data_IF_208008925291
#
_entry.id   IF_208008925291
#
_cell.length_a   1.000
_cell.length_b   1.000
_cell.length_c   1.000
_cell.angle_alpha   90.00
_cell.angle_beta   90.00
_cell.angle_gamma   90.00
#
_symmetry.space_group_name_H-M   'P 1'
#
loop_
_entity.id
_entity.type
_entity.pdbx_description
1 polymer ?
#
# COMPACT_ATOMS: atom_id res chain seq x y z
N UNK A 1 12.49 -24.77 -0.63
CA UNK A 1 13.61 -23.47 -1.35
C UNK A 1 14.01 -23.31 -2.34
N UNK A 2 13.88 -21.91 -2.58
CA UNK A 2 14.01 -21.49 -3.64
C UNK A 2 14.29 -19.96 -3.00
N UNK A 3 15.63 -19.63 -2.72
CA UNK A 3 15.68 -18.08 -2.77
C UNK A 3 16.29 -17.81 -3.97
N UNK A 4 15.42 -17.03 -4.34
CA UNK A 4 15.43 -16.11 -5.90
C UNK A 4 16.15 -14.76 -5.47
N UNK A 5 16.57 -14.12 -7.04
CA UNK A 5 18.05 -13.37 -6.47
C UNK A 5 17.49 -11.95 -6.30
N UNK A 6 17.62 -11.14 -5.69
CA UNK A 6 17.00 -9.81 -4.16
C UNK A 6 16.63 -8.51 -5.21
N UNK A 7 16.66 -8.51 -6.30
CA UNK A 7 16.23 -7.67 -7.46
C UNK A 7 15.36 -7.35 -8.74
N UNK A 8 15.63 -8.69 -9.37
CA UNK A 8 14.57 -8.90 -10.40
C UNK A 8 13.34 -9.68 -9.98
N UNK A 9 13.20 -10.20 -9.12
CA UNK A 9 11.72 -10.89 -9.11
C UNK A 9 10.84 -9.86 -8.50
N UNK A 10 11.23 -8.71 -7.46
CA UNK A 10 10.14 -7.76 -7.22
C UNK A 10 9.22 -6.91 -8.21
N UNK A 11 10.44 -6.49 -8.99
CA UNK A 11 9.88 -5.66 -10.07
C UNK A 11 8.96 -6.36 -11.08
N UNK A 12 9.44 -7.95 -11.68
CA UNK A 12 8.47 -8.51 -12.28
C UNK A 12 6.74 -8.92 -11.64
N UNK A 13 6.92 -9.12 -10.53
CA UNK A 13 6.05 -9.16 -9.78
C UNK A 13 4.92 -7.73 -9.00
N UNK A 14 5.70 -6.82 -8.93
CA UNK A 14 4.60 -5.83 -9.89
C UNK A 14 4.33 -5.16 -10.58
N UNK A 15 5.39 -5.42 -11.60
CA UNK A 15 4.68 -5.37 -13.43
C UNK A 15 3.06 -6.28 -13.50
N UNK A 16 3.32 -7.36 -12.85
CA UNK A 16 2.47 -8.55 -13.40
C UNK A 16 1.08 -8.01 -12.24
N UNK A 17 1.30 -7.55 -11.08
CA UNK A 17 0.04 -7.15 -10.17
C UNK A 17 -0.52 -5.76 -10.32
N UNK A 18 0.43 -4.64 -10.91
CA UNK A 18 -0.37 -3.36 -11.10
C UNK A 18 0.13 -3.05 -12.56
N UNK A 19 0.72 -3.47 -13.53
CA UNK A 19 0.75 -3.11 -14.90
C UNK A 19 1.55 -2.10 -15.14
N UNK A 20 2.37 -2.00 -14.08
CA UNK A 20 3.19 -1.03 -14.23
C UNK A 20 4.57 -1.49 -14.37
N UNK A 21 5.51 -1.11 -14.93
CA UNK A 21 7.35 -1.27 -14.96
C UNK A 21 7.67 -0.27 -13.68
N UNK A 22 8.79 -0.91 -13.01
CA UNK A 22 9.27 -0.21 -12.00
C UNK A 22 10.50 -0.20 -12.04
N UNK A 23 11.86 0.68 -12.06
CA UNK A 23 12.66 0.70 -12.01
C UNK A 23 13.02 0.83 -10.66
N UNK A 24 13.60 0.04 -10.08
CA UNK A 24 14.29 -0.20 -8.35
C UNK A 24 15.39 0.74 -8.09
N UNK A 25 15.72 1.48 -7.20
CA UNK A 25 17.36 2.12 -7.57
C UNK A 25 17.63 1.88 -5.88
N UNK A 26 16.89 1.66 -4.90
CA UNK A 26 16.96 1.37 -3.25
C UNK A 26 15.94 0.41 -3.08
N UNK A 27 16.06 -0.63 -2.31
CA UNK A 27 15.24 -0.73 -0.96
C UNK A 27 15.50 -0.08 0.79
N UNK A 28 14.64 0.08 1.24
CA UNK A 28 14.39 0.69 2.20
C UNK A 28 14.43 0.15 3.38
N UNK A 29 13.48 -0.96 3.53
CA UNK A 29 12.95 -2.04 4.20
C UNK A 29 12.18 -3.09 3.50
N UNK A 30 12.95 -4.37 3.46
CA UNK A 30 13.05 -5.50 3.13
C UNK A 30 12.00 -6.25 3.82
N UNK A 31 10.51 -6.90 3.42
CA UNK A 31 9.91 -8.05 4.08
C UNK A 31 9.66 -8.31 5.34
N UNK A 32 9.31 -6.95 5.84
CA UNK A 32 9.18 -6.67 7.28
C UNK A 32 7.85 -7.24 7.85
N UNK A 33 7.43 -7.56 9.30
CA UNK A 33 6.05 -7.77 9.44
C UNK A 33 5.18 -6.08 9.88
N UNK A 34 4.02 -6.36 9.11
CA UNK A 34 3.50 -4.95 9.28
C UNK A 34 1.75 -5.26 9.95
N UNK A 35 1.46 -7.37 10.33
CA UNK A 35 1.03 -7.97 10.88
C UNK A 35 1.24 -9.32 11.17
N UNK A 36 0.73 -10.04 11.71
CA UNK A 36 1.06 -11.75 12.26
C UNK A 36 1.20 -12.09 10.84
N UNK A 37 0.48 -12.25 9.95
CA UNK A 37 0.57 -13.01 8.27
C UNK A 37 0.69 -11.72 7.69
N UNK A 38 0.95 -10.83 7.40
CA UNK A 38 1.22 -9.59 6.65
C UNK A 38 2.78 -8.82 6.27
N UNK A 39 3.19 -9.02 5.57
CA UNK A 39 4.65 -8.30 4.95
C UNK A 39 4.57 -7.29 4.27
N UNK A 40 5.85 -6.10 4.62
CA UNK A 40 5.87 -5.10 3.34
C UNK A 40 7.07 -5.08 3.03
N UNK A 41 7.68 -4.44 1.90
CA UNK A 41 8.60 -3.58 1.84
C UNK A 41 8.11 -2.45 1.41
N UNK A 42 9.67 -1.60 1.74
CA UNK A 42 9.63 0.37 1.50
C UNK A 42 11.12 0.17 0.22
N UNK A 43 10.70 0.81 -0.82
CA UNK A 43 11.59 1.10 -2.36
C UNK A 43 11.33 2.45 -2.75
N UNK A 44 12.66 2.95 -2.95
CA UNK A 44 12.79 4.22 -3.98
C UNK A 44 13.40 3.65 -5.42
N UNK A 45 12.33 4.29 -6.16
CA UNK A 45 12.44 4.32 -8.15
C UNK A 45 14.18 5.15 -7.99
N UNK A 46 14.82 4.65 -9.55
CA UNK A 46 15.33 5.78 -9.99
C UNK A 46 14.93 7.34 -9.88
N UNK A 47 13.77 7.39 -10.01
CA UNK A 47 12.84 8.70 -10.60
C UNK A 47 12.51 9.20 -9.01
N UNK A 48 13.38 8.69 -8.24
CA UNK A 48 12.97 8.96 -6.37
C UNK A 48 11.55 8.96 -5.80
N UNK A 49 10.74 7.86 -6.47
CA UNK A 49 9.18 7.88 -6.01
C UNK A 49 9.25 6.71 -4.83
N UNK A 50 8.81 6.90 -3.74
CA UNK A 50 9.08 5.87 -2.36
C UNK A 50 8.06 5.03 -2.73
N UNK A 51 7.70 3.99 -2.58
CA UNK A 51 6.62 3.11 -2.48
C UNK A 51 6.65 2.20 -1.40
N UNK A 52 5.38 1.54 -0.95
CA UNK A 52 5.13 0.70 0.14
C UNK A 52 4.18 -0.66 -0.69
N UNK A 53 5.06 -1.72 -1.05
CA UNK A 53 4.65 -3.10 -1.18
C UNK A 53 4.29 -3.94 -0.24
N UNK A 54 2.87 -3.94 -0.13
CA UNK A 54 2.38 -5.13 1.33
C UNK A 54 1.40 -6.24 0.40
N UNK A 55 1.74 -7.54 0.83
CA UNK A 55 1.34 -8.60 0.49
C UNK A 55 1.10 -9.36 1.75
N UNK A 56 0.07 -10.85 2.06
CA UNK A 56 0.08 -11.63 3.22
C UNK A 56 -0.87 -12.84 2.53
N UNK A 57 -1.03 -13.64 3.45
CA UNK A 57 -2.42 -14.50 3.39
C UNK A 57 -3.59 -14.33 3.79
N UNK A 58 -3.43 -13.21 4.45
CA UNK A 58 -4.75 -12.61 4.66
C UNK A 58 -5.31 -11.77 3.65
N UNK A 59 -7.14 -12.00 3.92
CA UNK A 59 -7.51 -10.78 3.05
C UNK A 59 -7.17 -9.34 3.43
N UNK A 60 -6.77 -8.23 2.43
CA UNK A 60 -6.74 -6.82 3.12
C UNK A 60 -7.42 -6.22 2.45
N UNK A 61 -8.15 -5.27 3.01
CA UNK A 61 -9.01 -4.28 1.92
C UNK A 61 -8.28 -2.71 2.12
N UNK A 62 -8.93 -1.94 1.34
CA UNK A 62 -8.27 -0.86 1.06
C UNK A 62 -8.34 0.09 2.32
N UNK A 63 -8.69 -0.10 3.33
CA UNK A 63 -8.91 0.49 4.69
C UNK A 63 -7.86 -0.18 5.45
N UNK A 64 -7.53 -1.68 5.90
CA UNK A 64 -6.68 -2.11 6.18
C UNK A 64 -5.49 -1.67 5.47
N UNK A 65 -4.97 -1.58 4.26
CA UNK A 65 -3.82 -1.12 4.00
C UNK A 65 -3.54 0.61 4.55
N UNK A 66 -4.22 1.14 4.16
CA UNK A 66 -4.26 2.56 4.95
C UNK A 66 -3.89 2.62 6.18
N UNK A 67 -4.30 1.74 6.94
CA UNK A 67 -4.31 1.63 8.49
C UNK A 67 -2.38 0.72 8.86
N UNK A 68 -2.40 0.06 8.31
CA UNK A 68 -0.66 -0.47 8.09
C UNK A 68 0.36 0.78 7.77
N UNK A 69 -0.24 1.45 6.25
CA UNK A 69 0.55 2.42 6.17
C UNK A 69 0.98 3.68 6.79
N UNK A 70 -0.11 4.17 7.89
CA UNK A 70 -0.05 4.71 8.64
C UNK A 70 0.62 4.78 9.61
N UNK A 71 0.46 3.29 10.73
CA UNK A 71 1.33 2.30 11.73
C UNK A 71 2.71 2.03 11.06
N UNK A 72 3.34 2.03 9.93
CA UNK A 72 4.65 2.71 9.26
C UNK A 72 5.27 3.53 9.70
N UNK A 73 4.24 4.60 9.92
CA UNK A 73 5.26 5.96 9.99
C UNK A 73 5.05 6.69 8.56
N UNK A 74 4.20 6.03 7.30
CA UNK A 74 4.07 6.47 6.01
C UNK A 74 2.61 7.18 5.87
N UNK A 75 2.83 8.72 5.08
CA UNK A 75 1.64 9.19 4.66
C UNK A 75 1.98 8.59 2.63
N UNK A 76 0.17 8.34 2.99
CA UNK A 76 -0.37 7.97 1.51
C UNK A 76 0.07 8.56 0.17
N UNK A 77 0.21 8.89 -1.32
CA UNK A 77 -0.72 9.54 -1.98
C UNK A 77 -1.36 8.72 -2.86
N UNK A 78 -1.10 7.98 -3.06
CA UNK A 78 -1.54 7.49 -4.32
C UNK A 78 -1.97 5.83 -4.52
N UNK A 79 -3.09 4.91 -3.55
CA UNK A 79 -3.09 3.64 -3.86
C UNK A 79 -3.46 3.41 -5.46
N UNK A 80 -1.90 2.16 -5.45
CA UNK A 80 -2.23 1.87 -7.04
C UNK A 80 -3.28 0.80 -7.31
N UNK A 81 -4.31 0.63 -8.59
CA UNK A 81 -5.79 -0.17 -8.69
C UNK A 81 -4.71 -1.42 -9.18
N UNK A 82 -5.17 -2.57 -8.51
CA UNK A 82 -5.04 -3.66 -9.13
C UNK A 82 -4.79 -3.90 -10.47
N UNK A 83 -4.07 -4.30 -11.38
CA UNK A 83 -4.00 -4.58 -12.97
C UNK A 83 -4.30 -3.58 -13.68
N UNK A 84 -3.84 -2.51 -13.09
CA UNK A 84 -4.08 -0.92 -13.80
C UNK A 84 -5.69 -0.67 -14.20
N UNK A 85 -6.68 -1.35 -13.46
CA UNK A 85 -7.72 -0.65 -13.65
C UNK A 85 -8.18 0.41 -12.90
N UNK A 86 -8.31 1.85 -13.36
CA UNK A 86 -8.22 2.99 -12.65
C UNK A 86 -9.01 3.29 -11.75
N UNK A 87 -10.63 2.69 -12.08
CA UNK A 87 -11.35 2.84 -11.41
C UNK A 87 -11.62 1.97 -10.17
N UNK A 88 -11.08 0.78 -10.18
CA UNK A 88 -11.09 -0.50 -9.40
C UNK A 88 -12.21 0.20 -8.03
N UNK A 89 -11.37 0.90 -7.13
CA UNK A 89 -11.66 1.06 -6.21
C UNK A 89 -13.15 1.97 -6.15
N UNK A 90 -13.42 2.41 -7.08
CA UNK A 90 -14.85 2.96 -7.61
C UNK A 90 -16.08 2.49 -7.74
N UNK A 91 -15.41 1.14 -8.55
CA UNK A 91 -16.25 0.14 -9.16
C UNK A 91 -16.75 -0.96 -7.67
N UNK A 92 -15.78 -1.09 -7.23
CA UNK A 92 -16.30 -2.24 -6.05
C UNK A 92 -17.19 -1.13 -4.96
N UNK A 93 -16.73 0.36 -5.20
CA UNK A 93 -17.72 0.84 -4.09
C UNK A 93 -19.24 1.17 -4.58
N UNK A 94 -18.90 1.80 -5.60
CA UNK A 94 -20.58 1.73 -6.51
C UNK A 94 -21.42 -0.06 -6.41
N UNK A 95 -20.69 -1.27 -6.67
CA UNK A 95 -21.16 -2.28 -6.44
C UNK A 95 -21.64 -2.32 -4.89
N UNK A 96 -20.53 -2.08 -3.75
CA UNK A 96 -21.00 -2.23 -2.42
C UNK A 96 -22.46 -1.14 -2.20
N UNK A 97 -22.24 0.05 -2.43
CA UNK A 97 -23.18 0.93 -2.01
C UNK A 97 -24.64 0.40 -2.99
N UNK A 98 -24.17 -0.31 -3.89
CA UNK A 98 -25.80 -0.43 -4.38
C UNK A 98 -26.76 -1.77 -3.51
N UNK A 99 -25.46 -2.50 -2.47
CA UNK A 99 -26.60 -3.66 -1.96
C UNK A 99 -26.81 -3.68 -0.96
N UNK A 100 -26.15 -2.11 -0.01
CA UNK A 100 -27.03 -1.26 1.40
C UNK A 100 -28.19 -0.75 1.21
N UNK A 101 -28.00 -0.12 -0.50
CA UNK A 101 -29.77 0.92 -1.00
C UNK A 101 -29.84 0.82 -2.57
N UNK A 102 -30.77 -0.56 -2.31
CA UNK A 102 -31.41 -0.83 -3.30
C UNK A 102 -31.95 0.38 -3.94
N UNK A 103 -31.98 0.97 -5.49
CA UNK A 103 -32.94 1.66 -6.20
C UNK A 103 -32.13 3.47 -6.24
N UNK A 104 -30.67 3.50 -5.16
CA UNK A 104 -31.03 4.75 -5.06
C UNK A 104 -29.06 4.73 -5.70
N UNK A 105 -28.69 5.90 -6.27
CA UNK A 105 -27.55 6.11 -6.80
C UNK A 105 -26.55 6.97 -5.96
N UNK A 106 -25.33 7.03 -5.42
CA UNK A 106 -24.77 7.58 -5.07
C UNK A 106 -24.91 9.31 -5.16
N UNK A 107 -24.98 9.81 -4.75
CA UNK A 107 -24.80 11.72 -5.17
C UNK A 107 -23.88 12.42 -5.15
N UNK A 108 -22.50 11.49 -4.73
CA UNK A 108 -20.94 12.24 -5.04
C UNK A 108 -20.27 11.46 -4.46
N UNK A 109 -18.69 11.98 -4.28
CA UNK A 109 -17.68 11.00 -3.44
C UNK A 109 -18.04 10.53 -2.43
N UNK A 110 -17.90 11.63 -1.61
CA UNK A 110 -18.44 11.29 -0.15
C UNK A 110 -19.00 9.94 0.32
N UNK A 111 -20.40 9.38 -0.36
CA UNK A 111 -21.37 8.54 -0.64
C UNK A 111 -20.72 7.54 -0.79
N UNK A 112 -19.41 7.16 -1.67
CA UNK A 112 -18.44 5.94 -1.96
C UNK A 112 -17.04 6.13 -0.90
N UNK A 113 -17.05 7.15 -0.57
CA UNK A 113 -15.62 7.41 0.02
C UNK A 113 -15.55 6.13 1.16
N UNK A 114 -16.45 5.51 2.06
CA UNK A 114 -16.39 4.98 3.41
C UNK A 114 -16.66 3.02 1.88
N UNK A 115 -17.31 2.85 1.35
CA UNK A 115 -17.18 1.61 0.42
C UNK A 115 -15.86 1.66 -0.66
N UNK A 116 -15.28 2.61 -0.99
CA UNK A 116 -13.61 2.68 -1.33
C UNK A 116 -12.71 1.95 -0.14
N UNK A 117 -13.20 2.19 1.05
CA UNK A 117 -12.25 1.50 2.33
C UNK A 117 -12.50 -0.35 2.44
N UNK A 118 -14.04 -0.45 1.84
CA UNK A 118 -13.88 -1.80 1.64
C UNK A 118 -13.41 -2.94 0.33
N UNK A 119 -12.93 -2.26 -0.67
CA UNK A 119 -12.55 -2.98 -1.68
C UNK A 119 -11.39 -3.91 -1.65
N UNK A 120 -11.48 -5.18 -1.44
CA UNK A 120 -10.58 -5.99 -1.85
C UNK A 120 -8.73 -5.72 -2.07
N UNK A 121 -8.10 -5.39 -1.55
CA UNK A 121 -6.75 -4.93 -1.82
C UNK A 121 -5.06 -5.78 -1.33
N UNK A 122 -4.81 -6.86 -1.78
CA UNK A 122 -4.00 -7.58 -1.79
C UNK A 122 -3.47 -8.11 -2.70
N UNK A 123 -2.20 -8.15 -3.63
CA UNK A 123 -1.27 -7.72 -2.78
C UNK A 123 -1.83 -5.78 -3.01
N UNK A 124 -1.16 -4.80 -2.50
CA UNK A 124 -0.97 -3.61 -2.15
C UNK A 124 0.10 -3.13 -2.68
N UNK A 125 -0.26 -1.73 -3.63
CA UNK A 125 1.41 -1.06 -3.54
C UNK A 125 0.80 0.81 -3.69
N UNK A 126 1.57 1.00 -2.68
CA UNK A 126 1.31 2.43 -2.27
C UNK A 126 2.39 3.12 -2.45
N UNK A 127 2.34 4.24 -3.64
CA UNK A 127 2.72 5.87 -3.52
C UNK A 127 2.76 6.49 -1.84
N UNK A 128 4.16 6.63 -2.05
CA UNK A 128 4.03 7.21 -0.38
C UNK A 128 4.51 8.73 -0.69
N UNK A 129 3.98 9.69 0.13
CA UNK A 129 4.08 10.96 -0.03
C UNK A 129 5.04 11.79 1.04
N UNK A 130 5.52 10.63 2.08
CA UNK A 130 6.11 11.48 3.07
C UNK A 130 6.49 10.11 4.03
N UNK A 131 7.55 9.96 4.60
CA UNK A 131 8.25 9.23 5.62
C UNK A 131 8.17 10.19 6.85
N UNK A 132 6.88 9.92 7.96
CA UNK A 132 6.56 10.60 9.37
C UNK A 132 7.61 10.66 10.25
N UNK A 133 8.62 11.59 10.60
CA UNK A 133 9.17 11.66 11.49
C UNK A 133 10.48 10.75 11.48
N UNK A 134 10.84 10.90 9.98
CA UNK A 134 12.24 10.53 9.52
C UNK A 134 11.95 8.93 10.01
N UNK A 135 11.29 8.09 10.01
CA UNK A 135 10.96 6.53 10.82
C UNK A 135 10.13 5.96 9.83
N UNK A 136 10.96 4.71 9.68
CA UNK A 136 9.73 3.43 8.67
C UNK A 136 9.49 2.44 10.11
N UNK A 137 8.27 2.11 10.63
CA UNK A 137 8.03 0.95 11.68
C UNK A 137 7.82 -0.52 11.25
N UNK A 138 8.05 -1.50 11.60
CA UNK A 138 7.60 -2.83 11.77
C UNK A 138 6.58 -3.16 12.93
N UNK A 139 5.58 -4.02 12.60
CA UNK A 139 4.93 -4.77 13.91
C UNK A 139 5.78 -5.93 14.44
N UNK A 140 6.05 -5.58 15.89
CA UNK A 140 6.57 -6.35 17.06
C UNK A 140 5.64 -7.02 17.74
N UNK A 141 5.38 -7.97 17.75
CA UNK A 141 4.41 -8.23 19.36
C UNK A 141 5.19 -8.44 20.36
N UNK A 142 6.25 -8.50 20.16
CA UNK A 142 6.86 -7.84 22.12
C UNK A 142 7.43 -6.69 22.42
N UNK A 143 7.52 -5.78 21.36
CA UNK A 143 7.30 -4.52 21.26
C UNK A 143 5.69 -3.23 22.61
N UNK A 144 6.63 -2.81 23.32
CA UNK A 144 5.21 -1.99 24.03
C UNK A 144 3.90 -1.68 22.89
N UNK A 145 4.46 -1.16 22.07
CA UNK A 145 3.83 0.04 21.61
C UNK A 145 3.09 -1.21 20.03
N UNK A 146 3.92 -2.25 20.07
CA UNK A 146 3.46 -3.37 19.09
C UNK A 146 4.22 -2.93 17.73
N UNK A 147 5.03 -2.10 17.94
CA UNK A 147 5.74 -0.79 16.48
C UNK A 147 7.01 -0.93 16.80
N UNK A 148 8.10 -1.40 16.02
CA UNK A 148 9.22 -0.88 16.28
C UNK A 148 10.02 -0.09 15.13
N UNK A 149 11.19 0.24 15.13
CA UNK A 149 11.91 1.45 13.76
C UNK A 149 12.28 -0.17 13.19
N UNK A 150 12.11 -0.21 12.07
CA UNK A 150 12.45 -0.61 11.64
C UNK A 150 13.70 -0.32 10.53
N UNK A 151 13.53 1.23 10.14
CA UNK A 151 14.80 1.97 9.44
C UNK A 151 14.58 3.34 9.86
N UNK A 152 15.86 4.36 9.47
CA UNK A 152 15.36 5.46 9.59
C UNK A 152 15.51 6.18 8.21
N UNK A 153 14.76 7.14 7.66
CA UNK A 153 14.73 7.29 6.58
C UNK A 153 14.01 8.44 6.12
N UNK A 154 14.65 9.65 6.05
CA UNK A 154 14.13 11.09 5.54
C UNK A 154 13.47 11.25 4.35
N UNK A 155 12.04 11.16 4.58
CA UNK A 155 11.31 11.23 2.68
C UNK A 155 10.49 12.21 2.78
N UNK A 156 10.29 13.64 1.42
CA UNK A 156 8.91 13.78 1.66
C UNK A 156 8.85 14.60 0.11
N UNK A 157 7.82 14.00 -0.65
CA UNK A 157 7.65 14.52 -2.10
C UNK A 157 7.21 15.86 -2.02
N UNK A 158 8.05 17.06 -3.12
CA UNK A 158 7.88 18.17 -3.41
C UNK A 158 6.68 17.77 -4.58
N UNK A 159 5.13 18.24 -4.68
CA UNK A 159 4.56 18.12 -5.65
C UNK A 159 5.09 19.44 -6.87
N UNK A 160 5.58 18.96 -7.76
CA UNK A 160 5.60 20.27 -8.51
C UNK A 160 3.90 20.26 -9.03
N UNK A 161 3.83 21.79 -8.53
CA UNK A 161 2.78 22.68 -9.01
C UNK A 161 2.71 22.28 -10.34
#
# INVERSE_FOLDING_TARGET
MSKSPAGTNLERELSSHFGIAFDIAKRIVVDVAVAREVRASVFLTKKKQLFCYIYGQSSLTLGDVRQIISRMGLRPELCLPPKGQPRYFDEVAALQFRKVFPGLKPNGDQDLAYYRTLAPYNPALVLIAEVKDGHIYQFDPDARTKWRVAAKFVYHRVAAG
#
